data_IF_199863844717
#
_entry.id   IF_199863844717
#
_cell.length_a   1.000
_cell.length_b   1.000
_cell.length_c   1.000
_cell.angle_alpha   90.00
_cell.angle_beta   90.00
_cell.angle_gamma   90.00
#
_symmetry.space_group_name_H-M   'P 1'
#
loop_
_entity.id
_entity.type
_entity.pdbx_description
1 polymer ?
#
# COMPACT_ATOMS: atom_id res chain seq x y z
N UNK A 1 22.78 17.28 4.68
CA UNK A 1 22.65 15.98 3.77
C UNK A 1 22.07 15.26 4.43
N UNK A 2 20.80 14.91 3.82
CA UNK A 2 20.01 13.73 3.91
C UNK A 2 20.32 11.72 3.11
N UNK A 3 20.49 11.11 3.92
CA UNK A 3 20.59 9.78 3.44
C UNK A 3 19.30 9.30 3.59
N UNK A 4 19.11 8.58 2.18
CA UNK A 4 18.31 7.77 2.29
C UNK A 4 18.47 6.11 1.76
N UNK A 5 18.28 5.26 2.43
CA UNK A 5 19.04 3.83 2.72
C UNK A 5 17.76 3.18 2.43
N UNK A 6 17.49 1.95 1.49
CA UNK A 6 16.21 1.38 1.14
C UNK A 6 17.08 0.09 1.33
N UNK A 7 16.67 -0.89 2.20
CA UNK A 7 17.01 -2.64 2.84
C UNK A 7 15.91 -3.20 2.44
N UNK A 8 16.24 -3.99 1.41
CA UNK A 8 15.46 -5.16 0.68
C UNK A 8 16.61 -5.80 0.28
N UNK A 9 16.35 -7.18 1.13
CA UNK A 9 17.57 -7.91 1.17
C UNK A 9 17.76 -9.00 0.15
N UNK A 10 16.49 -8.93 -0.45
CA UNK A 10 16.79 -9.70 -2.07
C UNK A 10 17.21 -8.76 -3.35
N UNK A 11 17.45 -7.46 -2.80
CA UNK A 11 17.65 -6.33 -3.80
C UNK A 11 19.06 -5.72 -3.47
N UNK A 12 19.99 -5.76 -4.38
CA UNK A 12 20.92 -4.88 -4.45
C UNK A 12 20.51 -2.93 -3.54
N UNK A 13 21.56 -3.07 -2.17
CA UNK A 13 21.03 -1.83 -1.79
C UNK A 13 20.78 -0.29 -2.55
N UNK A 14 19.90 0.13 -2.46
CA UNK A 14 19.83 1.55 -3.23
C UNK A 14 20.45 2.18 -2.43
N UNK A 15 20.90 3.67 -2.66
CA UNK A 15 21.37 4.77 -1.87
C UNK A 15 21.57 6.02 -2.72
N UNK A 16 20.36 7.02 -2.07
CA UNK A 16 20.11 8.41 -2.53
C UNK A 16 20.37 9.23 -2.05
N UNK A 17 21.07 10.23 -2.27
CA UNK A 17 20.95 11.98 -1.96
C UNK A 17 20.42 12.94 -2.54
N UNK A 18 19.85 13.33 -1.42
CA UNK A 18 18.53 14.59 -1.82
C UNK A 18 19.93 16.05 -2.22
N UNK A 19 18.97 16.46 -3.61
CA UNK A 19 19.90 18.01 -3.75
C UNK A 19 19.21 18.78 -2.82
N UNK A 20 17.90 18.64 -1.57
CA UNK A 20 17.56 19.45 -0.55
C UNK A 20 18.26 18.61 0.57
N UNK A 21 17.88 19.68 2.02
CA UNK A 21 19.07 18.89 3.36
C UNK A 21 17.60 19.04 4.23
N UNK A 22 16.17 19.46 3.64
CA UNK A 22 15.11 20.00 4.74
C UNK A 22 14.49 18.27 4.20
N UNK A 23 14.74 17.48 5.59
CA UNK A 23 14.04 16.47 5.96
C UNK A 23 12.49 16.77 5.85
N UNK A 24 12.20 17.61 6.74
CA UNK A 24 10.67 17.75 6.73
C UNK A 24 9.87 17.77 5.33
N UNK A 25 10.63 18.94 4.23
CA UNK A 25 10.13 18.85 3.04
C UNK A 25 10.28 17.45 2.18
N UNK A 26 11.23 16.79 2.48
CA UNK A 26 11.32 15.42 1.66
C UNK A 26 10.41 14.75 2.56
N UNK A 27 10.16 14.57 3.42
CA UNK A 27 8.92 13.48 4.00
C UNK A 27 7.23 14.08 3.80
N UNK A 28 7.22 15.24 3.42
CA UNK A 28 6.05 15.56 3.49
C UNK A 28 5.72 15.13 1.64
N UNK A 29 6.26 15.53 1.02
CA UNK A 29 6.50 14.93 -0.53
C UNK A 29 6.49 13.56 -0.77
N UNK A 30 7.19 12.99 0.07
CA UNK A 30 6.79 11.40 0.14
C UNK A 30 5.59 11.04 0.54
N UNK A 31 5.05 11.38 1.41
CA UNK A 31 3.59 11.10 2.32
C UNK A 31 2.41 12.00 1.24
N UNK A 32 2.82 12.97 0.61
CA UNK A 32 1.58 13.48 -0.49
C UNK A 32 2.34 12.16 -2.06
N UNK A 33 2.79 11.97 -2.64
CA UNK A 33 2.83 10.94 -3.32
C UNK A 33 2.33 9.54 -2.69
N UNK A 34 2.89 8.98 -1.44
CA UNK A 34 2.07 8.13 -1.06
C UNK A 34 0.86 8.00 -1.17
N UNK A 35 -0.12 9.33 -0.68
CA UNK A 35 -1.52 9.36 -0.23
C UNK A 35 -2.10 9.55 -2.28
N UNK A 36 -1.53 10.60 -2.85
CA UNK A 36 -1.61 10.49 -4.74
C UNK A 36 -2.08 9.23 -5.07
N UNK A 37 -0.85 7.82 -4.20
CA UNK A 37 -0.96 6.83 -5.07
C UNK A 37 -2.11 5.83 -4.13
N UNK A 38 -2.75 6.53 -3.44
CA UNK A 38 -3.70 5.69 -3.00
C UNK A 38 -4.98 6.27 -3.68
N UNK A 39 -5.98 5.28 -4.70
CA UNK A 39 -7.12 5.72 -5.01
C UNK A 39 -8.46 5.27 -4.00
N UNK A 40 -8.21 4.28 -3.76
CA UNK A 40 -9.37 4.42 -2.67
C UNK A 40 -8.80 2.67 -2.04
N UNK A 41 -9.66 2.54 -0.10
CA UNK A 41 -9.32 2.49 0.37
C UNK A 41 -10.40 1.61 1.38
N UNK A 42 -10.71 0.78 1.95
CA UNK A 42 -11.42 0.10 2.99
C UNK A 42 -10.75 -1.00 4.04
N UNK A 43 -11.38 -1.36 5.43
CA UNK A 43 -10.62 -2.09 6.21
C UNK A 43 -11.92 -2.57 6.73
N UNK A 44 -11.93 -4.63 7.05
CA UNK A 44 -12.64 -4.47 8.24
C UNK A 44 -11.74 -5.47 8.93
N UNK A 45 -12.77 -5.93 9.89
CA UNK A 45 -12.17 -7.08 11.40
C UNK A 45 -12.93 -8.39 11.15
N UNK A 46 -12.04 -9.35 11.06
CA UNK A 46 -13.19 -10.43 10.26
C UNK A 46 -12.49 -10.84 12.45
N UNK A 47 -13.72 -12.29 11.88
CA UNK A 47 -14.01 -12.69 13.44
C UNK A 47 -12.99 -13.27 14.11
N UNK A 48 -12.09 -13.57 13.76
CA UNK A 48 -10.95 -13.75 14.99
C UNK A 48 -10.03 -12.69 15.49
N UNK A 49 -10.56 -11.24 15.04
CA UNK A 49 -10.04 -10.17 15.18
C UNK A 49 -8.93 -9.62 14.05
N UNK A 50 -8.30 -10.27 13.11
CA UNK A 50 -7.27 -10.00 12.24
C UNK A 50 -8.36 -8.54 11.81
N UNK A 51 -7.58 -8.06 11.19
CA UNK A 51 -7.62 -6.64 10.55
C UNK A 51 -7.28 -6.88 8.72
N UNK A 52 -7.85 -6.82 8.03
CA UNK A 52 -8.08 -6.93 6.86
C UNK A 52 -7.93 -5.44 6.54
N UNK A 53 -7.08 -5.11 5.28
CA UNK A 53 -7.02 -3.46 4.48
C UNK A 53 -7.13 -4.32 3.21
N UNK A 54 -7.56 -3.31 2.44
CA UNK A 54 -7.66 -3.75 0.83
C UNK A 54 -7.38 -2.23 0.44
N UNK A 55 -6.71 -2.11 -0.61
CA UNK A 55 -6.28 -0.97 -1.52
C UNK A 55 -6.24 -0.94 -2.35
N UNK A 56 -6.71 0.22 -3.51
CA UNK A 56 -6.33 0.58 -4.95
C UNK A 56 -5.57 1.39 -4.75
N UNK A 57 -4.42 0.95 -5.93
CA UNK A 57 -3.23 2.23 -6.09
C UNK A 57 -2.84 2.16 -7.56
N UNK A 58 -2.28 3.62 -7.68
CA UNK A 58 -1.75 3.80 -8.71
C UNK A 58 -0.01 3.78 -8.77
N UNK A 59 0.40 2.69 -9.72
CA UNK A 59 1.13 2.52 -9.99
C UNK A 59 2.20 3.55 -10.69
N UNK A 60 3.38 3.57 -10.99
CA UNK A 60 4.74 4.62 -11.34
C UNK A 60 4.13 4.83 -12.98
N UNK A 61 3.73 3.45 -13.52
CA UNK A 61 3.41 3.72 -14.86
C UNK A 61 2.05 3.91 -15.39
N UNK A 62 1.31 5.03 -14.01
CA UNK A 62 -0.05 5.16 -13.53
C UNK A 62 -1.49 4.15 -14.05
N UNK A 63 -1.25 2.50 -14.09
CA UNK A 63 -1.93 1.33 -13.85
C UNK A 63 -2.69 1.09 -12.69
N UNK A 64 -3.43 0.85 -12.39
CA UNK A 64 -4.06 0.93 -10.83
C UNK A 64 -4.17 -0.80 -10.52
N UNK A 65 -3.45 -1.18 -9.16
CA UNK A 65 -3.68 -2.52 -8.82
C UNK A 65 -4.15 -2.41 -7.60
N UNK A 66 -4.73 -3.79 -7.10
CA UNK A 66 -5.05 -3.68 -5.60
C UNK A 66 -3.72 -4.57 -4.45
N UNK A 67 -4.11 -3.67 -3.36
CA UNK A 67 -3.09 -4.20 -2.30
C UNK A 67 -4.10 -4.84 -0.79
N UNK A 68 -3.58 -5.59 -0.61
CA UNK A 68 -4.46 -6.60 0.63
C UNK A 68 -3.06 -7.08 1.99
N UNK A 69 -3.84 -6.47 2.96
CA UNK A 69 -2.99 -6.70 4.38
C UNK A 69 -3.59 -7.06 5.44
N UNK A 70 -3.24 -8.18 6.31
CA UNK A 70 -3.60 -8.68 6.97
C UNK A 70 -2.87 -8.28 8.33
N UNK A 71 -3.65 -7.27 9.38
CA UNK A 71 -2.54 -7.14 10.66
C UNK A 71 -3.33 -8.72 11.62
N UNK A 72 -2.60 -9.68 11.79
CA UNK A 72 -3.65 -10.57 12.17
C UNK A 72 -3.46 -12.01 11.42
N UNK A 73 -3.57 -13.27 12.50
CA UNK A 73 -3.47 -14.38 11.19
C UNK A 73 -4.86 -14.81 10.38
N UNK A 74 -4.68 -15.05 9.26
CA UNK A 74 -6.14 -14.82 8.09
C UNK A 74 -6.29 -16.56 8.20
N UNK A 75 -7.67 -17.04 8.87
CA UNK A 75 -8.40 -18.14 8.66
C UNK A 75 -9.38 -18.14 7.15
N UNK A 76 -10.16 -19.36 7.25
CA UNK A 76 -10.64 -19.47 6.16
C UNK A 76 -11.33 -18.29 5.74
N UNK A 77 -12.06 -17.91 6.50
CA UNK A 77 -13.54 -17.21 6.54
C UNK A 77 -12.85 -15.83 7.06
N UNK A 78 -11.04 -15.42 6.87
CA UNK A 78 -10.81 -13.61 6.89
C UNK A 78 -10.29 -14.10 5.40
N UNK A 79 -10.11 -15.42 4.56
CA UNK A 79 -9.55 -15.31 3.41
C UNK A 79 -10.60 -14.74 2.43
N UNK A 80 -11.97 -14.90 3.04
CA UNK A 80 -12.57 -14.89 2.19
C UNK A 80 -13.38 -13.42 2.16
N UNK A 81 -13.52 -12.97 3.42
CA UNK A 81 -13.82 -11.57 4.00
C UNK A 81 -12.81 -10.57 2.76
N UNK A 82 -11.31 -10.95 2.63
CA UNK A 82 -10.51 -10.31 1.97
C UNK A 82 -10.54 -10.20 0.74
N UNK A 83 -10.96 -11.61 -0.03
CA UNK A 83 -11.51 -11.78 -1.16
C UNK A 83 -12.41 -10.65 -1.88
N UNK A 84 -13.33 -10.61 -1.01
CA UNK A 84 -14.71 -9.97 -1.13
C UNK A 84 -14.29 -8.48 -1.04
N UNK A 85 -13.74 -7.78 -0.40
CA UNK A 85 -13.25 -6.53 0.26
C UNK A 85 -12.57 -6.55 -1.32
N UNK A 86 -11.29 -7.30 -1.57
CA UNK A 86 -10.82 -6.32 -3.01
C UNK A 86 -11.81 -6.87 -4.44
N UNK A 87 -12.47 -7.50 -4.12
CA UNK A 87 -13.62 -7.45 -5.58
C UNK A 87 -14.12 -6.62 -5.66
N UNK A 88 -15.03 -5.84 -4.52
CA UNK A 88 -15.62 -5.18 -4.15
C UNK A 88 -14.94 -3.59 -4.72
N UNK A 89 -13.82 -3.42 -3.73
CA UNK A 89 -12.76 -2.03 -4.43
C UNK A 89 -12.10 -2.27 -5.71
N UNK A 90 -11.92 -3.28 -6.12
CA UNK A 90 -11.47 -3.45 -8.16
C UNK A 90 -12.72 -3.37 -8.75
N UNK A 91 -13.94 -3.65 -8.32
CA UNK A 91 -15.54 -3.26 -9.13
C UNK A 91 -15.50 -1.61 -9.32
N UNK A 92 -15.30 -1.18 -8.26
CA UNK A 92 -15.34 0.54 -8.13
C UNK A 92 -13.98 1.18 -8.51
N UNK A 93 -13.85 1.01 -9.32
CA UNK A 93 -12.74 1.55 -10.21
C UNK A 93 -12.80 0.33 -11.48
N UNK A 94 -13.17 -0.04 -11.78
CA UNK A 94 -13.32 -1.10 -13.20
C UNK A 94 -12.00 -1.62 -13.53
N UNK A 95 -11.20 -2.08 -12.55
CA UNK A 95 -10.11 -3.33 -12.37
C UNK A 95 -10.76 -5.06 -12.70
N UNK A 96 -10.24 -5.81 -13.66
CA UNK A 96 -10.76 -6.93 -13.40
C UNK A 96 -10.54 -7.35 -12.49
N UNK A 97 -11.33 -8.67 -11.84
CA UNK A 97 -10.88 -10.04 -11.01
C UNK A 97 -9.41 -10.21 -10.97
#
# INVERSE_FOLDING_TARGET
MLIVRWVDPTREPWHGVTVARDAHKFMSQLEEFVEYAIVSSQRRTADNGTMISASIRRGADGQLFSTLVADGPLDEQGEQLAREIEANLRESVGLPL
#
